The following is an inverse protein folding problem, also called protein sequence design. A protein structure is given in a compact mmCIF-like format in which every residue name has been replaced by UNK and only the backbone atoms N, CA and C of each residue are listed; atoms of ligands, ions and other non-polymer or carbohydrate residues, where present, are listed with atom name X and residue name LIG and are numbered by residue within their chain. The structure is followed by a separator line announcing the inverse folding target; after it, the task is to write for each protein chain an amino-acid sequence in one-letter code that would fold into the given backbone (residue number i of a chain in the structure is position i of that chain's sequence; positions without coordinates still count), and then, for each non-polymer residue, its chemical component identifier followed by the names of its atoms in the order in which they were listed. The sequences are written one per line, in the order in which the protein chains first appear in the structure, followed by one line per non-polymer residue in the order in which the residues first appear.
data_IF_271593307120
#
_entry.id   IF_271593307120
#
_cell.length_a   1.000
_cell.length_b   1.000
_cell.length_c   1.000
_cell.angle_alpha   90.00
_cell.angle_beta   90.00
_cell.angle_gamma   90.00
#
_symmetry.space_group_name_H-M   'P 1'
#
loop_
_entity.id
_entity.type
_entity.pdbx_description
1 polymer ?
#
# COMPACT_ATOMS: atom_id res chain seq x y z
N UNK A 1 -8.51 13.17 12.29
CA UNK A 1 -8.71 14.09 10.54
C UNK A 1 -8.32 12.92 9.42
N UNK A 2 -9.08 12.90 8.79
CA UNK A 2 -8.98 11.83 7.60
C UNK A 2 -8.60 12.66 6.28
N UNK A 3 -8.58 11.43 5.14
CA UNK A 3 -8.24 12.61 3.84
C UNK A 3 -9.47 12.95 3.34
N UNK A 4 -9.57 13.91 1.94
CA UNK A 4 -11.02 14.42 1.95
C UNK A 4 -11.36 13.95 0.90
N UNK A 5 -12.37 14.03 0.51
CA UNK A 5 -12.97 13.21 -0.86
C UNK A 5 -12.11 13.16 -1.60
N UNK A 6 -11.61 14.45 -2.36
CA UNK A 6 -10.84 13.96 -3.62
C UNK A 6 -9.42 13.35 -3.30
N UNK A 7 -8.76 13.44 -2.35
CA UNK A 7 -7.84 12.50 -1.85
C UNK A 7 -7.69 10.95 -1.74
N UNK A 8 -8.99 10.95 -1.67
CA UNK A 8 -9.73 9.57 -1.27
C UNK A 8 -9.57 9.17 -2.94
N UNK A 9 -10.61 9.34 -3.42
CA UNK A 9 -11.20 9.38 -4.82
C UNK A 9 -9.89 8.72 -5.57
N UNK A 10 -8.67 9.34 -5.40
CA UNK A 10 -7.36 9.03 -5.95
C UNK A 10 -6.30 8.22 -5.45
N UNK A 11 -6.81 8.13 -3.80
CA UNK A 11 -6.40 6.65 -2.79
C UNK A 11 -6.56 5.51 -2.52
N UNK A 12 -5.46 4.22 -2.57
CA UNK A 12 -6.10 2.84 -2.51
C UNK A 12 -4.66 2.59 -0.96
N UNK A 13 -5.87 1.88 -0.29
CA UNK A 13 -5.05 1.17 0.81
C UNK A 13 -4.86 -0.47 0.34
N UNK A 14 -4.05 -1.06 0.60
CA UNK A 14 -3.96 -2.54 0.56
C UNK A 14 -3.51 -3.29 1.70
N UNK A 15 -3.54 -4.64 2.06
CA UNK A 15 -2.99 -5.63 2.62
C UNK A 15 -2.18 -6.46 1.64
N UNK A 16 -0.66 -6.64 1.52
CA UNK A 16 0.09 -7.73 0.56
C UNK A 16 0.55 -8.67 1.52
N UNK A 17 1.02 -9.89 0.83
CA UNK A 17 1.62 -11.09 2.01
C UNK A 17 2.61 -10.59 1.59
N UNK A 18 3.85 -11.92 2.15
CA UNK A 18 4.92 -11.71 2.32
C UNK A 18 5.62 -12.06 0.60
N UNK A 19 4.88 -12.71 -0.39
CA UNK A 19 4.72 -12.41 -2.16
C UNK A 19 4.34 -11.63 -2.46
N UNK A 20 4.00 -10.63 -2.07
CA UNK A 20 3.67 -9.08 -2.49
C UNK A 20 2.00 -9.52 -3.20
N UNK A 21 1.56 -10.57 -2.87
CA UNK A 21 0.06 -10.39 -3.26
C UNK A 21 -0.80 -9.98 -2.17
N UNK A 22 -1.85 -9.28 -3.38
CA UNK A 22 -2.97 -8.62 -2.92
C UNK A 22 -3.60 -9.55 -1.89
N UNK A 23 -3.83 -9.38 -0.48
CA UNK A 23 -4.51 -10.33 0.06
C UNK A 23 -5.90 -8.99 0.45
N UNK A 24 -6.10 -8.29 0.75
CA UNK A 24 -7.20 -7.26 0.95
C UNK A 24 -7.16 -5.58 0.37
N UNK A 25 -7.73 -5.05 -0.26
CA UNK A 25 -7.46 -3.50 -0.73
C UNK A 25 -8.90 -3.07 -0.38
N UNK A 26 -8.92 -1.32 -0.34
CA UNK A 26 -10.18 -0.76 0.10
C UNK A 26 -11.16 -0.52 -1.22
N UNK A 27 -10.36 -0.58 -2.38
CA UNK A 27 -11.45 -0.84 -3.51
C UNK A 27 -12.45 -2.21 -3.96
N UNK A 28 -11.35 -3.29 -3.04
CA UNK A 28 -11.49 -4.39 -3.70
C UNK A 28 -11.32 -5.50 -5.12
N UNK A 29 -10.40 -3.80 -5.22
CA UNK A 29 -9.64 -4.56 -7.02
C UNK A 29 -8.60 -5.31 -7.01
N UNK A 30 -8.38 -6.34 -7.66
CA UNK A 30 -6.92 -7.34 -7.76
C UNK A 30 -6.76 -8.20 -6.72
N UNK A 31 -7.87 -8.45 -5.00
CA UNK A 31 -7.56 -9.44 -4.10
C UNK A 31 -7.40 -10.56 -5.32
N UNK A 32 -6.61 -11.11 -4.58
CA UNK A 32 -5.93 -12.61 -4.65
C UNK A 32 -5.55 -12.78 -6.49
N UNK A 33 -5.84 -11.79 -7.05
CA UNK A 33 -5.11 -11.62 -8.60
C UNK A 33 -4.13 -11.04 -8.47
N UNK A 34 -3.71 -9.99 -8.40
CA UNK A 34 -2.84 -9.22 -8.35
C UNK A 34 -1.55 -9.90 -6.97
N UNK A 35 -0.22 -8.66 -7.84
CA UNK A 35 0.53 -8.74 -6.78
C UNK A 35 1.53 -6.83 -7.14
N UNK A 36 1.73 -6.26 -5.69
CA UNK A 36 1.92 -5.20 -5.68
C UNK A 36 3.66 -5.15 -4.86
N UNK A 37 4.15 -5.21 -5.80
CA UNK A 37 5.85 -5.52 -5.54
C UNK A 37 6.60 -4.17 -5.15
N UNK A 38 6.78 -3.99 -3.60
CA UNK A 38 7.30 -2.91 -2.75
C UNK A 38 8.94 -2.51 -2.83
N UNK A 39 9.42 -1.63 -3.24
CA UNK A 39 10.97 -1.08 -3.60
C UNK A 39 11.06 -0.68 -1.99
N UNK A 40 10.97 -1.72 -1.14
CA UNK A 40 11.14 -2.01 0.80
C UNK A 40 12.56 -1.31 1.13
N UNK A 41 13.21 -0.32 1.06
CA UNK A 41 14.09 -0.18 1.95
C UNK A 41 14.02 -0.79 3.36
N UNK A 42 13.30 -0.36 3.76
CA UNK A 42 13.32 -0.57 5.68
C UNK A 42 11.98 -1.15 5.78
N UNK A 43 11.66 -1.46 6.92
CA UNK A 43 10.60 -2.30 8.08
C UNK A 43 8.99 -0.84 7.43
N UNK A 44 9.67 0.27 7.35
CA UNK A 44 8.68 1.43 6.79
C UNK A 44 9.35 2.41 6.34
N UNK A 45 8.04 2.81 5.31
CA UNK A 45 8.98 4.47 3.91
C UNK A 45 7.55 4.49 3.43
N UNK A 46 8.01 5.49 2.45
CA UNK A 46 7.76 5.42 1.09
C UNK A 46 8.45 6.10 0.25
N UNK A 47 7.73 5.93 -0.99
CA UNK A 47 8.61 6.53 -2.10
C UNK A 47 7.58 6.64 -3.36
N UNK A 48 7.58 7.13 -4.58
CA UNK A 48 7.18 7.53 -5.49
C UNK A 48 7.83 6.52 -6.75
N UNK A 49 6.61 5.72 -7.22
CA UNK A 49 6.64 4.94 -8.20
C UNK A 49 6.81 5.53 -9.43
N UNK A 50 6.73 4.62 -10.62
CA UNK A 50 7.03 5.17 -12.27
C UNK A 50 6.01 5.76 -12.69
N UNK A 51 5.04 5.72 -11.88
CA UNK A 51 3.49 6.09 -12.37
C UNK A 51 3.35 7.80 -11.79
N UNK A 52 4.94 8.02 -10.81
CA UNK A 52 4.61 9.10 -10.36
C UNK A 52 3.14 9.31 -8.98
N UNK A 53 2.69 8.06 -8.82
CA UNK A 53 2.52 7.46 -7.31
C UNK A 53 3.08 7.32 -6.32
N UNK A 54 2.36 8.16 -5.51
CA UNK A 54 2.95 8.13 -3.85
C UNK A 54 2.63 7.00 -3.15
N UNK A 55 3.63 6.20 -2.95
CA UNK A 55 3.25 4.45 -2.15
C UNK A 55 3.60 4.63 -0.49
N UNK A 56 3.02 4.74 0.25
CA UNK A 56 3.13 4.41 2.03
C UNK A 56 3.61 2.87 1.78
N UNK A 57 4.51 2.53 3.22
CA UNK A 57 4.43 0.95 3.54
C UNK A 57 4.63 0.84 4.24
N UNK A 58 4.01 -0.16 4.98
CA UNK A 58 4.98 -0.81 6.33
C UNK A 58 4.25 -2.21 6.88
N UNK A 59 5.79 -2.60 7.02
CA UNK A 59 5.94 -4.33 7.85
C UNK A 59 5.26 -3.97 8.67
N UNK A 60 3.70 -5.42 9.03
CA UNK A 60 3.12 -5.62 9.52
C UNK A 60 3.63 -6.69 10.60
N UNK A 61 4.37 -6.02 12.28
CA UNK A 61 5.03 -6.89 13.05
C UNK A 61 4.03 -7.79 13.38
N UNK A 62 4.94 -9.10 13.81
CA UNK A 62 4.24 -10.01 14.98
C UNK A 62 3.72 -9.54 16.14
N UNK A 63 3.25 -10.47 16.78
CA UNK A 63 2.43 -10.34 18.61
C UNK A 63 3.01 -11.16 19.21
N UNK A 64 3.33 -10.63 20.67
CA UNK A 64 3.96 -11.17 21.43
C UNK A 64 5.03 -12.27 21.22
N UNK A 65 4.41 -14.15 21.02
CA UNK A 65 5.41 -14.93 20.87
C UNK A 65 5.37 -15.22 19.39
N UNK A 66 4.97 -14.59 18.36
CA UNK A 66 4.57 -15.12 16.86
C UNK A 66 5.57 -14.03 15.66
N UNK A 67 6.48 -14.96 15.34
CA UNK A 67 6.90 -13.63 13.76
C UNK A 67 5.85 -13.51 13.12
N UNK A 68 5.94 -11.77 13.02
CA UNK A 68 4.98 -11.52 11.74
C UNK A 68 5.05 -12.48 10.44
N UNK A 69 3.94 -12.14 9.55
CA UNK A 69 3.65 -12.93 8.48
C UNK A 69 4.46 -12.27 7.43
N UNK A 70 5.05 -11.24 7.30
CA UNK A 70 6.30 -10.85 6.48
C UNK A 70 4.78 -9.85 5.26
N UNK A 71 3.79 -9.75 6.21
CA UNK A 71 3.01 -8.26 5.39
C UNK A 71 3.25 -7.15 5.26
N UNK A 72 2.35 -6.18 4.40
CA UNK A 72 2.91 -5.15 4.71
C UNK A 72 1.28 -4.61 4.31
N UNK A 73 1.27 -3.24 5.39
CA UNK A 73 0.53 -2.34 4.93
C UNK A 73 0.74 -1.45 3.58
N UNK A 74 0.37 -1.18 2.51
CA UNK A 74 0.37 -0.25 1.75
C UNK A 74 -0.82 0.82 1.43
N UNK A 75 -0.26 2.48 1.24
CA UNK A 75 -1.23 3.53 0.73
C UNK A 75 -0.42 3.95 -0.57
N UNK A 76 -1.63 3.62 -1.64
CA UNK A 76 -0.67 4.12 -2.75
C UNK A 76 -1.69 5.24 -3.35
N UNK A 77 -0.92 6.53 -3.39
CA UNK A 77 -1.77 7.75 -3.68
C UNK A 77 -1.39 8.00 -5.25
N UNK A 78 -2.30 8.20 -6.44
CA UNK A 78 -2.14 9.07 -7.81
C UNK A 78 -1.87 10.60 -7.53
N UNK A 79 -0.95 10.86 -8.62
CA UNK A 79 -0.79 11.76 -8.28
C UNK A 79 -2.51 13.26 -8.74
N UNK A 80 -2.42 13.94 -8.07
CA UNK A 80 -3.61 15.11 -8.52
C UNK A 80 -3.60 15.48 -9.83
N UNK A 81 -5.22 15.96 -10.70
CA UNK A 81 -5.03 16.47 -11.79
C UNK A 81 -4.71 17.79 -11.91
N UNK A 82 -4.29 18.21 -10.94
CA UNK A 82 -4.22 19.85 -10.35
C UNK A 82 -3.37 20.37 -11.67
N UNK A 83 -2.24 19.85 -11.84
CA UNK A 83 -1.18 20.59 -12.91
C UNK A 83 -1.47 19.89 -14.19
N UNK A 84 -2.17 19.38 -14.62
CA UNK A 84 -2.52 18.44 -15.93
C UNK A 84 -2.90 19.70 -16.83
#
# INVERSE_FOLDING_TARGET
MGLSEEEWGRTRCLLVDANYRVIAASDGKGVLADRHYLQAEAQRGHYQNAEQALVGYALTPGYETYTGMGWYGVVVQQPSDRFG
#
